data_IF_888364190364
#
_entry.id   IF_888364190364
#
_cell.length_a   1.000
_cell.length_b   1.000
_cell.length_c   1.000
_cell.angle_alpha   90.00
_cell.angle_beta   90.00
_cell.angle_gamma   90.00
#
_symmetry.space_group_name_H-M   'P 1'
#
loop_
_entity.id
_entity.type
_entity.pdbx_description
1 polymer ?
#
# COMPACT_ATOMS: atom_id res chain seq x y z
N UNK A 1 7.26 30.54 -16.98
CA UNK A 1 6.92 29.66 -15.61
C UNK A 1 5.58 29.08 -16.05
N UNK A 2 5.23 27.54 -16.31
CA UNK A 2 4.63 27.03 -16.87
C UNK A 2 3.53 26.93 -16.02
N UNK A 3 1.97 27.55 -16.72
CA UNK A 3 0.98 27.10 -15.57
C UNK A 3 -0.05 26.35 -15.15
N UNK A 4 -0.98 26.19 -14.54
CA UNK A 4 -1.50 24.58 -14.74
C UNK A 4 -2.61 24.38 -15.96
N UNK A 5 -2.67 25.28 -16.41
CA UNK A 5 -3.41 24.93 -17.60
C UNK A 5 -2.44 24.80 -19.20
N UNK A 6 -1.24 25.13 -18.95
CA UNK A 6 -0.17 24.98 -19.79
C UNK A 6 0.18 23.06 -19.36
N UNK A 7 0.54 22.96 -17.83
CA UNK A 7 0.49 21.52 -17.38
C UNK A 7 -0.72 20.50 -17.57
N UNK A 8 -1.58 20.93 -17.06
CA UNK A 8 -2.30 19.98 -17.82
C UNK A 8 -2.66 19.40 -19.46
N UNK A 9 -2.29 20.25 -20.12
CA UNK A 9 -2.33 19.94 -21.66
C UNK A 9 -1.35 19.04 -22.31
N UNK A 10 -0.40 19.10 -21.57
CA UNK A 10 0.94 17.80 -21.18
C UNK A 10 0.33 16.56 -20.94
N UNK A 11 -0.70 16.42 -20.23
CA UNK A 11 -1.02 15.37 -19.47
C UNK A 11 -2.07 13.99 -20.50
N UNK A 12 -0.93 13.31 -21.20
CA UNK A 12 -1.47 12.91 -22.41
C UNK A 12 -3.11 12.17 -21.99
N UNK A 13 -3.20 11.56 -20.80
CA UNK A 13 -4.80 10.92 -20.54
C UNK A 13 -5.37 12.21 -20.08
N UNK A 14 -5.74 13.60 -20.50
CA UNK A 14 -6.49 14.73 -19.61
C UNK A 14 -7.56 14.12 -20.01
N UNK A 15 -8.19 14.14 -21.25
CA UNK A 15 -9.91 13.82 -21.93
C UNK A 15 -10.28 12.95 -20.83
N UNK A 16 -9.77 11.66 -20.38
CA UNK A 16 -9.71 10.74 -19.63
C UNK A 16 -10.01 11.05 -17.99
N UNK A 17 -8.90 11.86 -17.71
CA UNK A 17 -9.34 12.49 -16.46
C UNK A 17 -10.72 13.40 -16.00
N UNK A 18 -10.56 14.12 -17.12
CA UNK A 18 -11.76 14.98 -16.62
C UNK A 18 -12.99 14.16 -17.58
N UNK A 19 -13.59 12.88 -17.71
CA UNK A 19 -14.28 12.40 -17.82
C UNK A 19 -14.81 11.36 -16.90
N UNK A 20 -13.76 11.96 -15.70
CA UNK A 20 -14.76 10.85 -14.02
C UNK A 20 -15.30 12.01 -13.57
N UNK A 21 -16.86 11.48 -13.31
CA UNK A 21 -17.94 13.01 -12.71
C UNK A 21 -17.64 13.51 -11.38
N UNK A 22 -16.57 12.85 -11.15
CA UNK A 22 -16.49 12.85 -9.43
C UNK A 22 -15.48 13.86 -9.25
N UNK A 23 -14.71 14.18 -10.64
CA UNK A 23 -12.97 14.98 -10.51
C UNK A 23 -13.04 15.92 -11.57
N UNK A 24 -12.86 17.37 -11.49
CA UNK A 24 -13.16 18.10 -11.40
C UNK A 24 -11.30 19.29 -11.96
N UNK A 25 -11.08 20.06 -13.13
CA UNK A 25 -10.14 20.76 -12.95
C UNK A 25 -10.76 21.89 -12.87
N UNK A 26 -9.53 23.00 -12.96
CA UNK A 26 -9.52 24.32 -13.27
C UNK A 26 -9.65 24.21 -14.61
N UNK A 27 -10.48 25.56 -15.42
CA UNK A 27 -11.53 26.45 -14.67
C UNK A 27 -12.77 25.76 -14.98
N UNK A 28 -12.86 24.37 -15.11
CA UNK A 28 -14.29 23.76 -14.97
C UNK A 28 -15.15 22.87 -13.83
N UNK A 29 -14.28 23.98 -12.58
CA UNK A 29 -15.04 23.19 -11.40
C UNK A 29 -16.06 24.20 -11.14
N UNK A 30 -17.14 23.43 -10.91
CA UNK A 30 -18.54 24.35 -10.56
C UNK A 30 -18.39 24.78 -9.26
N UNK A 31 -18.88 26.21 -9.58
CA UNK A 31 -18.64 27.45 -8.03
C UNK A 31 -19.19 26.71 -6.97
N UNK A 32 -20.79 25.97 -6.56
CA UNK A 32 -21.13 25.68 -5.55
C UNK A 32 -20.67 24.25 -4.90
N UNK A 33 -19.53 23.99 -5.95
CA UNK A 33 -18.07 22.83 -5.07
C UNK A 33 -17.36 23.28 -4.60
N UNK A 34 -16.79 24.53 -5.48
CA UNK A 34 -15.68 25.28 -4.71
C UNK A 34 -16.09 25.75 -2.93
N UNK A 35 -17.23 25.49 -3.36
CA UNK A 35 -18.09 26.88 -2.06
C UNK A 35 -17.95 25.73 -0.85
N UNK A 36 -18.35 24.83 -1.06
CA UNK A 36 -18.23 23.48 -0.44
C UNK A 36 -16.80 22.66 0.10
N UNK A 37 -15.86 23.00 -0.63
CA UNK A 37 -14.21 22.88 -0.27
C UNK A 37 -14.01 23.73 0.23
N UNK A 38 -14.06 25.16 0.34
CA UNK A 38 -14.02 26.02 0.94
C UNK A 38 -13.70 25.82 2.58
N UNK A 39 -14.59 25.20 3.13
CA UNK A 39 -15.25 24.86 4.17
C UNK A 39 -13.83 23.46 4.99
N UNK A 40 -13.05 23.39 3.85
CA UNK A 40 -11.92 22.32 4.75
C UNK A 40 -10.49 23.24 3.91
N UNK A 41 -10.72 23.99 3.20
CA UNK A 41 -9.44 24.68 3.01
C UNK A 41 -9.36 25.81 3.87
N UNK A 42 -7.81 25.93 4.19
CA UNK A 42 -7.36 27.05 4.95
C UNK A 42 -7.89 28.11 5.02
N UNK A 43 -8.57 28.89 6.09
CA UNK A 43 -9.57 30.05 5.79
C UNK A 43 -9.28 31.41 4.82
N UNK A 44 -7.43 31.41 4.30
CA UNK A 44 -7.29 32.72 3.58
C UNK A 44 -6.97 32.41 2.20
N UNK A 45 -7.59 31.17 1.91
CA UNK A 45 -7.27 30.31 0.58
C UNK A 45 -8.44 31.17 -0.52
N UNK A 46 -8.42 31.29 -0.85
CA UNK A 46 -9.12 31.95 -2.62
C UNK A 46 -9.73 30.87 -3.76
N UNK A 47 -11.00 31.27 -3.75
CA UNK A 47 -11.76 30.11 -4.62
C UNK A 47 -10.64 29.88 -5.83
N UNK A 48 -9.87 30.45 -6.67
CA UNK A 48 -9.61 30.84 -7.69
C UNK A 48 -8.05 29.95 -7.50
N UNK A 49 -7.64 29.47 -6.46
CA UNK A 49 -6.67 28.73 -5.94
C UNK A 49 -6.73 27.70 -6.21
N UNK A 50 -8.16 26.78 -6.25
CA UNK A 50 -8.22 25.72 -6.37
C UNK A 50 -8.19 25.21 -7.79
N UNK A 51 -7.03 24.17 -7.88
CA UNK A 51 -6.77 23.67 -9.02
C UNK A 51 -7.59 22.14 -9.48
N UNK A 52 -7.73 21.42 -8.56
CA UNK A 52 -7.97 20.13 -8.54
C UNK A 52 -9.26 20.35 -7.84
N UNK A 53 -10.35 19.18 -7.84
CA UNK A 53 -11.26 19.25 -6.64
C UNK A 53 -12.25 17.64 -7.06
N UNK A 54 -11.73 16.64 -6.04
CA UNK A 54 -12.44 15.48 -5.92
C UNK A 54 -13.80 15.47 -4.80
N UNK A 55 -14.88 15.35 -5.48
CA UNK A 55 -16.22 15.31 -4.50
C UNK A 55 -16.35 14.07 -4.32
N UNK A 56 -16.44 13.89 -2.67
CA UNK A 56 -16.75 12.83 -2.32
C UNK A 56 -17.90 12.38 -1.36
N UNK A 57 -18.92 13.89 -1.75
CA UNK A 57 -20.09 14.41 -1.11
C UNK A 57 -21.34 13.04 -1.94
N UNK A 58 -21.88 12.75 -1.22
CA UNK A 58 -22.99 11.29 -1.73
C UNK A 58 -24.22 12.64 -2.36
N UNK A 59 -24.75 13.67 -1.92
CA UNK A 59 -25.53 15.28 -3.08
C UNK A 59 -24.30 15.99 -3.67
N UNK A 60 -23.17 15.66 -4.40
CA UNK A 60 -22.27 16.59 -4.73
C UNK A 60 -22.11 17.96 -4.52
N UNK A 61 -22.31 18.46 -3.45
CA UNK A 61 -21.68 19.81 -2.61
C UNK A 61 -21.01 20.05 -2.83
N UNK A 62 -19.82 18.68 -2.53
CA UNK A 62 -18.15 19.45 -2.75
C UNK A 62 -17.50 19.59 -1.08
N UNK A 63 -18.50 19.17 -0.19
CA UNK A 63 -17.75 19.41 1.12
C UNK A 63 -16.92 18.26 1.92
N UNK A 64 -16.98 17.20 1.06
CA UNK A 64 -15.91 16.15 1.83
C UNK A 64 -15.17 16.21 0.42
N UNK A 65 -13.92 15.15 0.39
CA UNK A 65 -12.88 14.88 -0.79
C UNK A 65 -12.17 15.28 -0.73
N UNK A 66 -11.13 15.90 -1.55
CA UNK A 66 -9.97 16.03 -1.69
C UNK A 66 -9.74 17.54 -2.69
N UNK A 67 -9.01 18.49 -2.44
CA UNK A 67 -9.05 19.66 -3.00
C UNK A 67 -6.77 19.63 -3.29
N UNK A 68 -6.46 20.15 -4.72
CA UNK A 68 -5.30 20.80 -4.75
C UNK A 68 -5.15 22.48 -5.15
N UNK A 69 -4.11 22.27 -4.44
CA UNK A 69 -3.87 24.41 -4.68
C UNK A 69 -2.62 24.27 -5.01
N UNK A 70 -1.63 25.19 -5.34
CA UNK A 70 -0.06 25.22 -5.29
C UNK A 70 0.48 25.15 -3.94
N UNK A 71 -0.33 25.57 -2.71
CA UNK A 71 0.07 24.90 -1.65
C UNK A 71 0.62 23.66 -1.39
N UNK A 72 -0.35 22.69 -1.39
CA UNK A 72 -0.85 21.42 -0.66
C UNK A 72 -1.91 20.83 -1.53
N UNK A 73 -2.21 19.22 -0.84
CA UNK A 73 -3.66 18.39 -0.80
C UNK A 73 -3.97 18.71 -0.16
N UNK A 74 -5.21 19.14 0.12
CA UNK A 74 -6.46 18.94 1.35
C UNK A 74 -7.33 18.13 0.99
N UNK A 75 -7.67 17.36 2.28
CA UNK A 75 -9.01 16.47 2.53
C UNK A 75 -9.19 16.24 3.37
N UNK A 76 -10.50 15.98 3.34
CA UNK A 76 -11.53 15.47 4.54
C UNK A 76 -12.43 14.52 4.09
N UNK A 77 -12.97 13.66 5.25
CA UNK A 77 -13.73 12.09 5.11
C UNK A 77 -15.19 13.05 5.92
N UNK A 78 -16.23 12.28 5.43
CA UNK A 78 -17.42 12.51 6.36
C UNK A 78 -17.10 12.10 7.88
N UNK A 79 -17.66 13.25 8.62
CA UNK A 79 -17.52 13.42 9.86
C UNK A 79 -16.26 13.28 10.28
N UNK A 80 -15.19 13.50 9.72
CA UNK A 80 -13.51 14.13 10.04
C UNK A 80 -13.21 15.45 10.37
N UNK A 81 -12.44 15.36 10.79
CA UNK A 81 -11.44 16.87 10.22
C UNK A 81 -10.53 16.81 9.26
N UNK A 82 -10.55 18.18 8.44
CA UNK A 82 -9.81 18.37 7.40
C UNK A 82 -8.48 17.82 7.59
N UNK A 83 -7.47 17.52 6.87
CA UNK A 83 -6.39 17.60 6.57
C UNK A 83 -5.61 18.26 5.65
N UNK A 84 -4.41 18.61 5.61
CA UNK A 84 -3.52 18.89 5.19
C UNK A 84 -2.12 18.57 4.95
N UNK A 85 -1.68 18.32 3.43
CA UNK A 85 -0.67 17.79 3.10
C UNK A 85 -0.12 18.63 1.76
N UNK A 86 1.16 19.45 2.73
CA UNK A 86 1.85 20.65 1.67
C UNK A 86 2.37 20.20 0.66
N UNK A 87 2.79 20.65 -0.65
CA UNK A 87 3.03 20.19 -1.81
C UNK A 87 4.59 19.66 -2.06
N UNK A 88 5.63 20.32 -0.60
CA UNK A 88 6.42 20.00 -0.90
C UNK A 88 7.16 19.05 -0.19
N UNK A 89 6.06 18.12 0.57
CA UNK A 89 6.09 17.34 1.61
C UNK A 89 5.85 15.87 0.63
N UNK A 90 5.06 16.21 -0.62
CA UNK A 90 4.65 15.41 -0.90
C UNK A 90 5.90 14.54 -2.00
N UNK A 91 6.30 13.17 -1.92
CA UNK A 91 7.24 12.89 -2.59
C UNK A 91 6.55 11.72 -3.99
N UNK A 92 5.20 10.80 -3.14
CA UNK A 92 4.79 10.26 -4.45
C UNK A 92 3.02 10.30 -3.93
N UNK A 93 2.35 10.00 -4.81
CA UNK A 93 1.03 9.71 -4.73
C UNK A 93 0.32 8.57 -5.19
N UNK A 94 0.26 7.13 -4.80
CA UNK A 94 -0.11 6.17 -5.17
C UNK A 94 -1.53 5.99 -5.34
N UNK A 95 -2.07 4.98 -5.47
CA UNK A 95 -3.25 4.74 -5.61
C UNK A 95 -3.50 3.36 -4.93
N UNK A 96 -4.36 2.91 -4.27
CA UNK A 96 -4.52 1.81 -3.27
C UNK A 96 -6.05 1.06 -3.69
N UNK A 97 -6.37 -0.05 -4.30
CA UNK A 97 -7.50 -0.87 -4.24
C UNK A 97 -8.01 -1.65 -3.71
N UNK A 98 -8.90 -1.66 -2.77
CA UNK A 98 -9.38 -3.07 -1.91
C UNK A 98 -10.80 -2.86 -2.60
N UNK A 99 -11.44 -3.89 -2.46
CA UNK A 99 -12.58 -4.67 -2.74
C UNK A 99 -13.64 -3.08 -2.63
N UNK A 100 -13.68 -2.61 -1.87
CA UNK A 100 -14.96 -1.35 -0.94
C UNK A 100 -14.15 -0.33 -1.24
N UNK A 101 -12.52 0.41 -0.73
CA UNK A 101 -11.88 1.04 -0.40
C UNK A 101 -10.85 1.49 -1.32
N UNK A 102 -11.17 2.94 -2.55
CA UNK A 102 -10.96 3.13 -3.49
C UNK A 102 -10.14 4.25 -2.36
N UNK A 103 -8.68 4.53 -2.59
CA UNK A 103 -7.66 5.09 -1.87
C UNK A 103 -6.52 5.99 -2.67
N UNK A 104 -6.61 7.31 -2.74
CA UNK A 104 -4.86 7.60 -2.98
C UNK A 104 -4.42 7.59 -1.55
N UNK A 105 -2.67 7.40 -1.76
CA UNK A 105 -1.96 6.70 -0.95
C UNK A 105 -0.54 8.10 -1.23
N UNK A 106 -0.41 8.88 -0.58
CA UNK A 106 0.34 10.24 -0.59
C UNK A 106 1.41 9.27 0.63
N UNK A 107 2.85 9.45 -0.58
CA UNK A 107 4.04 9.26 0.75
C UNK A 107 3.96 7.19 1.00
N UNK A 108 3.16 7.19 0.37
CA UNK A 108 3.27 5.55 0.65
C UNK A 108 2.20 4.90 2.28
N UNK A 109 1.85 6.47 3.06
CA UNK A 109 1.50 6.99 4.16
C UNK A 109 0.22 6.92 4.57
N UNK A 110 -0.08 8.32 3.79
CA UNK A 110 -1.29 8.90 4.07
C UNK A 110 -2.44 8.46 2.94
N UNK A 111 -3.25 7.84 3.62
CA UNK A 111 -4.70 7.01 3.02
C UNK A 111 -5.63 7.91 2.96
N UNK A 112 -5.84 8.78 1.45
CA UNK A 112 -7.09 9.53 1.29
C UNK A 112 -8.30 8.69 0.64
N UNK A 113 -9.36 8.34 1.37
CA UNK A 113 -10.85 7.02 1.08
C UNK A 113 -11.40 8.21 -0.55
N UNK A 114 -11.28 7.97 -1.14
CA UNK A 114 -12.47 8.40 -2.58
C UNK A 114 -13.18 7.09 -2.93
N UNK A 115 -14.36 7.02 -2.61
CA UNK A 115 -15.40 6.50 -3.12
C UNK A 115 -16.20 6.72 -3.95
N UNK A 116 -16.09 8.17 -4.59
CA UNK A 116 -17.05 8.36 -5.65
C UNK A 116 -16.27 8.07 -7.03
N UNK A 117 -15.01 8.55 -7.29
CA UNK A 117 -13.97 8.34 -8.72
C UNK A 117 -14.30 6.80 -8.93
N UNK A 118 -14.26 6.88 -10.09
CA UNK A 118 -13.88 5.60 -10.81
C UNK A 118 -12.77 4.93 -10.88
N UNK A 119 -12.49 3.59 -10.92
CA UNK A 119 -11.40 3.07 -10.60
C UNK A 119 -9.99 3.77 -11.87
N UNK A 120 -10.44 3.60 -12.95
CA UNK A 120 -9.64 4.54 -13.92
C UNK A 120 -9.48 6.43 -13.73
N UNK A 121 -10.43 6.75 -13.25
CA UNK A 121 -10.32 8.50 -13.04
C UNK A 121 -9.37 8.43 -11.75
N UNK A 122 -9.21 7.69 -10.81
CA UNK A 122 -8.21 7.41 -9.53
C UNK A 122 -6.89 7.37 -9.79
N UNK A 123 -6.63 5.93 -10.35
CA UNK A 123 -5.15 5.65 -11.11
C UNK A 123 -4.64 7.04 -12.16
N UNK A 124 -5.31 7.96 -12.87
CA UNK A 124 -4.98 8.77 -13.40
C UNK A 124 -5.19 10.05 -12.97
N UNK A 125 -5.75 10.36 -11.49
CA UNK A 125 -5.64 11.25 -10.84
C UNK A 125 -4.34 11.08 -9.97
N UNK A 126 -3.96 9.22 -9.61
CA UNK A 126 -2.47 9.49 -8.78
C UNK A 126 -1.52 10.07 -9.79
N UNK A 127 -1.70 9.27 -10.87
CA UNK A 127 -0.17 9.99 -11.70
C UNK A 127 -0.32 11.21 -12.20
N UNK A 128 -1.61 12.37 -12.50
CA UNK A 128 -1.64 13.63 -12.99
C UNK A 128 -0.75 14.21 -11.68
N UNK A 129 -1.33 13.81 -10.53
CA UNK A 129 -0.78 14.68 -8.83
C UNK A 129 0.94 14.34 -8.60
N UNK A 130 1.09 12.86 -9.12
CA UNK A 130 2.50 12.75 -8.96
C UNK A 130 3.29 13.45 -9.82
N UNK A 131 2.79 13.86 -11.53
CA UNK A 131 3.97 14.51 -12.40
C UNK A 131 3.71 16.31 -12.00
N UNK A 132 2.58 16.81 -11.61
CA UNK A 132 2.54 17.88 -10.63
C UNK A 132 2.99 18.36 -9.60
N UNK A 133 3.70 17.40 -8.95
CA UNK A 133 4.17 17.19 -7.50
C UNK A 133 5.47 17.72 -8.45
N UNK A 134 6.62 16.64 -9.36
CA UNK A 134 7.38 16.46 -9.59
C UNK A 134 7.93 17.76 -10.24
N UNK A 135 6.85 18.37 -10.94
CA UNK A 135 7.21 19.33 -11.93
C UNK A 135 7.33 20.80 -10.88
N UNK A 136 6.86 20.42 -9.59
CA UNK A 136 7.00 21.66 -8.45
C UNK A 136 7.89 21.68 -7.82
N UNK A 137 8.60 20.19 -7.76
CA UNK A 137 9.90 20.38 -7.19
C UNK A 137 11.08 20.74 -8.14
N UNK A 138 10.94 20.63 -9.32
CA UNK A 138 12.63 20.60 -10.04
C UNK A 138 12.52 22.99 -9.83
N UNK A 139 11.02 23.21 -9.73
CA UNK A 139 11.27 24.52 -9.90
C UNK A 139 11.52 25.43 -8.46
N UNK A 140 11.01 24.30 -7.60
CA UNK A 140 11.62 24.92 -5.77
C UNK A 140 12.99 24.84 -5.91
N UNK A 141 13.83 23.68 -6.48
CA UNK A 141 15.43 22.93 -6.45
C UNK A 141 15.91 23.86 -7.20
N UNK A 142 15.58 24.25 -8.42
CA UNK A 142 16.29 25.41 -9.16
C UNK A 142 16.27 26.78 -8.82
N UNK A 143 15.11 27.52 -8.02
CA UNK A 143 15.24 28.57 -7.14
C UNK A 143 16.13 29.07 -6.29
N UNK A 144 16.38 27.37 -5.30
CA UNK A 144 17.38 27.12 -4.25
C UNK A 144 18.43 26.99 -4.66
N UNK A 145 18.68 26.37 -6.16
CA UNK A 145 19.97 26.08 -6.46
C UNK A 145 20.81 27.66 -6.98
N UNK A 146 20.18 28.99 -7.41
CA UNK A 146 20.65 29.90 -7.54
C UNK A 146 21.27 30.82 -6.56
N UNK A 147 21.26 30.06 -5.33
CA UNK A 147 22.64 30.61 -3.95
C UNK A 147 23.12 29.86 -3.42
N UNK A 148 23.68 28.70 -4.00
CA UNK A 148 24.86 28.53 -3.06
C UNK A 148 25.91 27.39 -4.31
N UNK A 149 26.62 28.07 -5.25
CA UNK A 149 27.15 27.69 -5.96
C UNK A 149 28.58 28.28 -4.25
N UNK A 150 29.33 27.42 -4.14
CA UNK A 150 30.53 26.60 -3.15
C UNK A 150 29.80 25.22 -2.45
N UNK A 151 30.69 23.97 -2.42
CA UNK A 151 31.05 22.80 -1.80
C UNK A 151 31.63 21.95 -2.38
N UNK A 152 32.66 21.71 -3.41
CA UNK A 152 33.14 20.54 -3.24
C UNK A 152 32.36 18.73 -2.83
N UNK A 153 33.13 18.15 -3.65
CA UNK A 153 32.67 16.82 -3.30
C UNK A 153 33.73 16.43 -2.48
N UNK A 154 33.22 15.80 -1.42
CA UNK A 154 33.74 14.81 -0.38
C UNK A 154 32.51 13.73 -0.15
N UNK A 155 33.19 12.07 -0.49
CA UNK A 155 32.40 11.17 0.18
C UNK A 155 32.21 11.05 1.01
N UNK A 156 30.79 11.43 1.39
CA UNK A 156 30.51 10.93 3.16
C UNK A 156 30.09 9.44 2.94
N UNK A 157 30.49 8.89 3.87
CA UNK A 157 30.45 7.22 4.11
C UNK A 157 28.98 7.61 5.27
N UNK A 158 28.34 7.48 4.78
CA UNK A 158 26.52 7.51 5.19
C UNK A 158 26.19 5.84 5.75
N UNK A 159 26.54 6.32 7.39
CA UNK A 159 25.96 5.70 8.11
C UNK A 159 24.42 5.41 8.08
N UNK A 160 23.40 4.39 8.09
CA UNK A 160 22.22 4.43 8.02
C UNK A 160 22.20 4.19 9.40
N UNK A 161 20.46 5.19 9.81
CA UNK A 161 20.41 5.38 11.46
C UNK A 161 19.99 3.80 12.52
N UNK A 162 18.91 3.53 11.57
CA UNK A 162 18.66 2.42 12.06
C UNK A 162 18.35 1.49 10.79
N UNK A 163 19.36 -0.11 11.39
CA UNK A 163 19.12 -1.26 10.08
C UNK A 163 18.29 -2.27 10.60
N UNK A 164 17.93 -2.32 11.94
CA UNK A 164 17.28 -2.98 12.53
C UNK A 164 16.14 -3.82 11.84
N UNK A 165 14.75 -3.17 11.46
CA UNK A 165 13.69 -3.74 10.78
C UNK A 165 14.25 -4.27 9.61
N UNK A 166 15.70 -4.19 8.78
CA UNK A 166 16.65 -4.55 8.14
C UNK A 166 16.36 -6.29 8.42
N UNK A 167 17.39 -6.37 9.36
CA UNK A 167 18.17 -7.42 10.15
C UNK A 167 16.93 -8.45 10.37
N UNK A 168 16.01 -7.74 11.03
CA UNK A 168 14.40 -8.79 11.34
C UNK A 168 14.01 -9.23 10.21
N UNK A 169 14.09 -8.92 9.23
CA UNK A 169 13.55 -9.06 7.44
C UNK A 169 14.19 -9.93 7.48
N UNK A 170 15.45 -10.18 7.16
CA UNK A 170 16.12 -11.28 6.72
C UNK A 170 16.68 -12.39 7.56
N UNK A 171 16.65 -12.32 9.50
CA UNK A 171 16.12 -13.04 10.27
C UNK A 171 14.51 -14.22 9.86
N UNK A 172 13.35 -13.17 9.45
CA UNK A 172 12.27 -13.76 9.11
C UNK A 172 12.62 -14.77 7.83
N UNK A 173 13.31 -14.22 6.90
CA UNK A 173 13.60 -15.01 5.38
C UNK A 173 14.17 -16.15 5.78
N UNK A 174 14.98 -16.14 6.83
CA UNK A 174 16.38 -17.37 6.97
C UNK A 174 15.54 -18.54 8.44
N UNK A 175 15.16 -17.99 9.17
CA UNK A 175 14.05 -18.69 10.04
C UNK A 175 13.30 -19.44 9.81
N UNK A 176 12.87 -20.50 9.44
CA UNK A 176 12.11 -21.52 9.79
C UNK A 176 10.82 -20.94 10.92
N UNK A 177 9.57 -21.37 10.46
CA UNK A 177 8.63 -21.49 11.19
C UNK A 177 8.64 -21.87 13.16
N UNK A 178 9.76 -22.68 13.14
CA UNK A 178 10.38 -22.72 14.61
C UNK A 178 11.03 -21.54 15.07
N UNK A 179 11.87 -20.32 13.82
CA UNK A 179 12.56 -19.31 14.68
C UNK A 179 14.10 -19.95 14.98
N UNK A 180 14.68 -20.87 14.84
CA UNK A 180 15.66 -21.57 15.60
C UNK A 180 16.92 -21.27 14.83
N UNK A 181 18.37 -19.96 15.79
CA UNK A 181 19.39 -20.04 15.36
C UNK A 181 19.98 -21.44 14.89
N UNK A 182 20.30 -21.67 13.72
CA UNK A 182 21.77 -22.60 13.42
C UNK A 182 22.68 -22.05 12.84
N UNK A 183 24.08 -22.73 13.36
CA UNK A 183 25.31 -21.93 13.38
C UNK A 183 25.57 -21.58 11.77
N UNK A 184 24.59 -22.10 10.99
CA UNK A 184 24.95 -21.93 9.17
C UNK A 184 23.97 -20.12 9.12
N UNK A 185 23.03 -20.41 9.76
CA UNK A 185 22.11 -19.08 9.32
C UNK A 185 23.07 -17.90 10.49
N UNK A 186 23.45 -18.41 11.94
CA UNK A 186 24.47 -17.38 12.17
C UNK A 186 25.33 -16.90 11.27
N UNK A 187 26.11 -17.63 10.90
CA UNK A 187 27.28 -17.24 10.04
C UNK A 187 26.92 -16.47 8.77
N UNK A 188 25.74 -16.63 8.34
CA UNK A 188 25.71 -16.40 6.89
C UNK A 188 24.80 -14.36 7.41
N UNK A 189 24.00 -14.60 8.68
CA UNK A 189 23.61 -13.23 9.27
C UNK A 189 25.09 -11.89 9.33
N UNK A 190 25.84 -12.71 10.08
CA UNK A 190 27.21 -11.77 10.26
C UNK A 190 27.79 -11.29 8.73
N UNK A 191 27.68 -12.40 7.71
CA UNK A 191 28.28 -12.12 6.71
C UNK A 191 27.82 -10.94 5.90
N UNK A 192 25.82 -10.86 6.09
CA UNK A 192 25.00 -10.06 5.70
C UNK A 192 25.12 -8.44 5.24
N UNK A 193 25.39 -8.39 6.96
CA UNK A 193 25.79 -7.08 7.74
C UNK A 193 27.10 -7.07 8.44
N UNK A 194 28.10 -7.78 7.90
CA UNK A 194 29.48 -7.34 7.83
C UNK A 194 29.84 -6.16 6.92
N UNK A 195 28.76 -4.98 6.97
CA UNK A 195 29.48 -3.95 6.25
C UNK A 195 30.06 -2.07 6.49
N UNK A 196 30.29 -1.44 5.84
CA UNK A 196 30.78 -0.04 5.99
C UNK A 196 29.99 0.54 6.84
N UNK A 197 28.67 0.15 6.13
CA UNK A 197 27.19 1.70 6.27
C UNK A 197 26.60 0.98 7.90
N UNK A 198 26.90 -0.51 8.51
CA UNK A 198 26.23 -0.91 9.52
C UNK A 198 26.81 -0.09 10.52
N UNK A 199 25.62 1.04 12.05
CA UNK A 199 26.52 1.13 13.52
C UNK A 199 26.63 -0.16 14.33
N UNK A 200 27.41 0.08 15.05
CA UNK A 200 27.35 -0.33 16.15
C UNK A 200 26.35 -0.87 16.97
N UNK A 201 25.43 -0.17 17.30
CA UNK A 201 24.17 -0.24 17.79
C UNK A 201 22.87 -1.46 16.88
N UNK A 202 23.49 -1.23 15.40
CA UNK A 202 22.84 -2.29 14.90
C UNK A 202 23.45 -3.73 14.58
N UNK A 203 25.08 -3.64 15.26
CA UNK A 203 25.62 -4.91 15.82
C UNK A 203 25.40 -5.69 16.37
N UNK A 204 25.39 -4.26 17.74
CA UNK A 204 24.97 -4.84 19.12
C UNK A 204 23.74 -5.71 19.15
N UNK A 205 22.44 -5.42 18.22
CA UNK A 205 20.92 -5.51 18.01
C UNK A 205 21.44 -6.95 17.09
N UNK A 206 21.57 -7.04 16.14
CA UNK A 206 21.77 -8.47 15.81
C UNK A 206 22.73 -9.70 16.58
N UNK A 207 23.97 -9.22 17.52
CA UNK A 207 23.96 -10.24 18.34
C UNK A 207 22.92 -10.81 19.39
N UNK A 208 22.31 -9.79 19.61
CA UNK A 208 21.76 -9.63 21.03
C UNK A 208 20.14 -11.02 20.25
N UNK A 209 19.81 -10.63 18.93
CA UNK A 209 18.87 -11.36 18.48
C UNK A 209 18.74 -12.66 18.04
N UNK A 210 20.08 -13.19 17.92
CA UNK A 210 20.75 -14.40 17.73
C UNK A 210 20.68 -15.57 19.16
N UNK A 211 20.51 -14.45 20.24
CA UNK A 211 20.53 -15.48 21.38
C UNK A 211 19.71 -16.10 21.89
N UNK A 212 18.57 -15.67 21.51
CA UNK A 212 16.80 -16.50 21.55
C UNK A 212 16.29 -16.79 20.46
N UNK A 213 15.50 -17.64 20.30
CA UNK A 213 14.88 -18.22 19.63
C UNK A 213 13.71 -17.00 19.13
N UNK A 214 13.14 -16.91 17.66
CA UNK A 214 12.32 -15.43 17.18
C UNK A 214 11.18 -16.32 16.40
N UNK A 215 9.82 -15.40 16.77
CA UNK A 215 8.65 -15.68 16.08
C UNK A 215 8.69 -14.39 15.49
N UNK A 216 9.11 -14.12 14.25
CA UNK A 216 7.93 -13.29 13.42
C UNK A 216 6.62 -12.88 12.98
N UNK A 217 6.03 -11.77 12.72
CA UNK A 217 4.72 -12.03 12.24
C UNK A 217 5.50 -10.63 10.88
N UNK A 218 4.66 -11.42 9.94
CA UNK A 218 5.01 -10.77 8.39
C UNK A 218 5.10 -9.59 8.00
N UNK A 219 3.79 -8.91 8.97
CA UNK A 219 3.15 -7.61 8.52
C UNK A 219 3.27 -6.85 9.33
N UNK A 220 4.00 -7.43 10.40
CA UNK A 220 4.46 -6.31 11.35
C UNK A 220 6.30 -6.06 10.99
N UNK A 221 6.81 -6.94 10.52
CA UNK A 221 8.05 -6.52 10.27
C UNK A 221 8.15 -5.78 8.59
N UNK A 222 6.48 -5.88 7.88
CA UNK A 222 6.83 -4.95 6.61
C UNK A 222 6.26 -3.36 7.48
N UNK A 223 5.73 -3.57 8.35
CA UNK A 223 5.16 -1.98 9.01
C UNK A 223 6.95 -1.52 9.70
N UNK A 224 7.76 -2.18 10.41
CA UNK A 224 8.52 -1.85 11.10
C UNK A 224 9.87 -1.43 10.22
N UNK A 225 9.92 -1.99 8.93
CA UNK A 225 10.87 -1.83 7.30
C UNK A 225 10.07 -0.34 7.01
N UNK A 226 8.88 -0.23 6.98
CA UNK A 226 8.02 0.78 6.48
C UNK A 226 8.33 2.20 7.20
N UNK A 227 8.60 2.02 9.04
CA UNK A 227 9.35 3.09 9.26
C UNK A 227 10.49 3.70 9.13
N UNK A 228 11.16 2.92 8.49
CA UNK A 228 13.06 3.31 8.23
C UNK A 228 13.07 3.85 6.16
N UNK A 229 12.12 3.69 6.07
CA UNK A 229 12.16 3.38 4.29
C UNK A 229 12.67 4.87 4.28
N UNK A 230 12.37 5.86 4.30
CA UNK A 230 12.99 7.58 4.01
C UNK A 230 14.64 7.36 4.71
N UNK A 231 15.25 6.44 5.26
CA UNK A 231 16.63 6.84 5.74
C UNK A 231 17.29 5.64 4.67
N UNK A 232 16.26 4.85 3.92
CA UNK A 232 17.63 3.92 3.18
C UNK A 232 17.85 4.64 1.75
N UNK A 233 19.11 4.70 1.00
CA UNK A 233 19.20 5.24 -0.34
C UNK A 233 18.60 3.72 -1.06
N UNK A 234 18.26 4.62 -2.58
CA UNK A 234 17.51 4.07 -3.52
C UNK A 234 18.01 3.22 -3.67
N UNK A 235 19.87 2.92 -3.99
CA UNK A 235 20.46 1.80 -4.31
C UNK A 235 20.48 0.54 -3.75
N UNK A 236 20.50 1.01 -2.15
CA UNK A 236 19.96 0.32 -0.73
C UNK A 236 19.47 -0.62 -1.31
N UNK A 237 18.05 0.21 -1.42
CA UNK A 237 16.90 -0.49 -1.52
C UNK A 237 16.73 -1.68 -2.34
N UNK A 238 17.10 -1.46 -3.91
CA UNK A 238 17.38 -2.81 -4.95
C UNK A 238 18.03 -3.01 -4.60
N UNK A 239 19.52 -3.45 -3.58
CA UNK A 239 20.42 -3.96 -3.54
C UNK A 239 19.98 -5.30 -2.13
N UNK A 240 19.21 -4.78 -1.72
CA UNK A 240 18.56 -5.86 -0.73
C UNK A 240 17.01 -6.46 -1.19
N UNK A 241 16.37 -5.42 -2.37
CA UNK A 241 15.40 -6.20 -2.96
C UNK A 241 15.97 -7.72 -3.69
N UNK A 242 17.08 -7.55 -4.25
CA UNK A 242 17.62 -8.78 -4.98
C UNK A 242 18.10 -9.62 -3.74
N UNK A 243 19.06 -9.22 -2.79
CA UNK A 243 19.45 -10.38 -1.79
C UNK A 243 17.81 -10.95 -1.21
N UNK A 244 17.13 -10.21 -0.95
CA UNK A 244 15.34 -11.17 -0.31
C UNK A 244 15.00 -12.18 -1.34
N UNK A 245 15.31 -11.84 -2.56
CA UNK A 245 14.91 -13.23 -3.56
C UNK A 245 16.14 -14.31 -3.41
N UNK A 246 17.09 -14.04 -3.52
CA UNK A 246 18.87 -14.60 -2.80
C UNK A 246 18.37 -15.90 -1.61
N UNK A 247 17.74 -14.87 -0.67
CA UNK A 247 17.44 -15.83 0.60
C UNK A 247 16.26 -16.84 0.59
N UNK A 248 15.69 -16.16 0.06
CA UNK A 248 13.74 -16.94 -0.54
C UNK A 248 14.31 -18.43 -1.29
N UNK A 249 15.46 -18.15 -2.21
CA UNK A 249 15.89 -19.24 -2.32
C UNK A 249 16.57 -20.26 -2.28
N UNK A 250 17.62 -19.69 -1.20
CA UNK A 250 18.28 -20.42 -0.15
C UNK A 250 17.47 -21.21 0.63
N UNK A 251 16.27 -20.58 1.30
CA UNK A 251 15.47 -21.40 2.00
C UNK A 251 13.87 -21.89 0.98
N UNK A 252 14.24 -22.18 -0.04
CA UNK A 252 13.46 -23.23 -0.77
C UNK A 252 11.95 -22.33 -0.58
N UNK A 253 11.80 -21.08 -0.38
CA UNK A 253 10.43 -20.79 -0.89
C UNK A 253 9.57 -21.38 -1.50
N UNK A 254 7.81 -21.67 -1.15
CA UNK A 254 6.95 -22.15 -2.04
C UNK A 254 7.28 -20.53 -3.11
N UNK A 255 6.97 -21.17 -4.52
CA UNK A 255 7.45 -19.85 -6.02
C UNK A 255 6.15 -18.55 -5.58
N UNK A 256 4.62 -19.37 -5.16
CA UNK A 256 3.85 -18.63 -4.82
C UNK A 256 4.28 -17.55 -3.91
N UNK A 257 4.20 -18.10 -2.77
CA UNK A 257 4.57 -17.59 -1.68
C UNK A 257 5.62 -16.35 -1.75
N UNK A 258 6.90 -17.11 -2.09
CA UNK A 258 8.17 -16.01 -2.45
C UNK A 258 7.73 -14.53 -3.17
N UNK A 259 7.17 -15.08 -4.54
CA UNK A 259 6.42 -13.41 -5.17
C UNK A 259 5.69 -12.60 -4.60
N UNK A 260 4.55 -13.44 -3.78
CA UNK A 260 3.95 -12.43 -3.03
C UNK A 260 4.24 -11.44 -2.17
N UNK A 261 5.17 -12.23 -1.42
CA UNK A 261 6.35 -11.81 -0.64
C UNK A 261 7.41 -11.07 -0.87
N UNK A 262 8.49 -11.27 -2.21
CA UNK A 262 9.01 -10.13 -2.75
C UNK A 262 8.05 -9.32 -3.34
N UNK A 263 7.01 -9.15 -3.78
CA UNK A 263 6.36 -7.44 -3.99
C UNK A 263 6.04 -6.99 -3.18
N UNK A 264 5.18 -7.12 -1.69
CA UNK A 264 4.95 -6.54 -0.84
C UNK A 264 6.30 -6.18 0.15
N UNK A 265 7.29 -6.89 -0.18
CA UNK A 265 8.73 -6.17 0.74
C UNK A 265 8.89 -5.12 -0.55
N UNK A 266 8.94 -5.26 -1.74
CA UNK A 266 9.21 -3.77 -2.84
C UNK A 266 8.67 -2.93 -2.61
N UNK A 267 7.29 -2.91 -1.89
CA UNK A 267 6.15 -2.14 -1.77
C UNK A 267 7.28 -1.24 -0.77
N UNK A 268 7.41 -1.58 0.39
CA UNK A 268 7.83 -1.18 1.36
C UNK A 268 8.92 -0.36 1.25
N UNK A 269 9.77 -1.20 0.52
CA UNK A 269 11.42 -0.25 0.23
C UNK A 269 11.31 0.57 -0.92
N UNK A 270 9.79 1.30 -1.09
CA UNK A 270 9.52 1.65 -1.94
C UNK A 270 10.49 1.87 -3.84
N UNK A 271 10.39 0.04 -4.11
CA UNK A 271 10.87 -0.06 -5.20
C UNK A 271 9.83 0.07 -5.95
N UNK A 272 9.89 1.06 -7.15
CA UNK A 272 8.34 0.69 -8.19
C UNK A 272 8.00 -0.54 -9.37
N UNK A 273 7.27 -0.81 -9.53
CA UNK A 273 6.90 -2.13 -9.85
C UNK A 273 7.66 -2.38 -10.97
N UNK A 274 8.03 -1.97 -12.08
CA UNK A 274 8.63 -1.98 -13.03
C UNK A 274 9.90 -2.71 -12.72
N UNK A 275 11.07 -1.65 -11.74
CA UNK A 275 11.51 -2.14 -11.52
C UNK A 275 12.06 -3.31 -10.56
N UNK A 276 10.95 -3.85 -10.01
CA UNK A 276 10.75 -5.01 -9.05
C UNK A 276 10.57 -6.28 -10.12
N UNK A 277 9.84 -5.78 -11.01
CA UNK A 277 9.76 -7.07 -12.01
C UNK A 277 10.76 -7.15 -12.68
N UNK A 278 11.24 -6.40 -13.18
CA UNK A 278 12.55 -6.39 -13.84
C UNK A 278 13.53 -7.64 -12.97
N UNK A 279 13.66 -6.88 -11.32
CA UNK A 279 14.60 -7.68 -10.60
C UNK A 279 14.11 -9.22 -10.98
N UNK A 280 13.21 -9.60 -10.53
CA UNK A 280 12.38 -10.85 -10.14
C UNK A 280 12.38 -11.54 -11.63
N UNK A 281 12.65 -10.95 -13.18
CA UNK A 281 12.80 -11.71 -13.71
C UNK A 281 14.48 -11.80 -14.27
N UNK A 282 15.07 -11.17 -13.54
CA UNK A 282 16.34 -12.20 -13.21
C UNK A 282 16.52 -13.34 -12.80
N UNK A 283 15.54 -13.96 -11.66
CA UNK A 283 15.73 -15.15 -11.00
C UNK A 283 14.94 -16.31 -11.58
N UNK A 284 15.56 -16.88 -12.22
CA UNK A 284 14.42 -18.27 -13.43
C UNK A 284 14.21 -19.13 -13.08
N UNK A 285 14.07 -19.24 -11.21
CA UNK A 285 13.94 -20.26 -10.20
C UNK A 285 12.07 -19.36 -9.46
N UNK A 286 11.83 -18.17 -9.52
CA UNK A 286 10.84 -17.71 -9.63
C UNK A 286 10.17 -17.08 -10.67
N UNK A 287 10.11 -17.42 -12.24
CA UNK A 287 10.09 -17.61 -13.41
C UNK A 287 8.95 -18.65 -13.37
N UNK A 288 7.60 -18.57 -13.16
CA UNK A 288 7.24 -19.78 -14.04
C UNK A 288 7.66 -19.64 -15.73
N UNK A 289 7.87 -21.34 -15.72
CA UNK A 289 7.82 -21.29 -17.42
C UNK A 289 6.45 -20.19 -18.35
N UNK A 290 5.92 -19.64 -18.61
CA UNK A 290 5.58 -18.92 -18.83
C UNK A 290 5.86 -18.85 -20.59
N UNK A 291 6.16 -20.41 -21.66
CA UNK A 291 6.19 -20.34 -22.64
C UNK A 291 5.06 -20.35 -23.06
N UNK A 292 4.17 -19.07 -23.12
CA UNK A 292 2.64 -18.95 -23.99
C UNK A 292 1.97 -18.02 -23.24
N UNK A 293 2.17 -16.98 -22.72
CA UNK A 293 1.05 -15.94 -22.11
C UNK A 293 1.17 -14.92 -23.26
N UNK A 294 0.82 -15.33 -24.57
CA UNK A 294 -0.19 -14.61 -25.38
C UNK A 294 -1.45 -15.20 -26.02
N UNK A 295 -1.11 -16.67 -25.94
CA UNK A 295 -2.37 -17.35 -26.73
C UNK A 295 -2.85 -18.45 -25.73
N UNK A 296 -3.73 -18.25 -24.56
CA UNK A 296 -4.67 -19.17 -23.43
C UNK A 296 -5.30 -18.53 -22.49
N UNK A 297 -6.31 -17.50 -23.41
CA UNK A 297 -7.73 -17.02 -23.07
C UNK A 297 -8.37 -18.11 -23.44
N UNK A 298 -8.69 -19.10 -22.54
CA UNK A 298 -9.50 -20.45 -23.04
C UNK A 298 -8.73 -21.46 -22.76
N UNK A 299 -9.41 -22.42 -21.81
CA UNK A 299 -8.60 -24.14 -21.68
C UNK A 299 -7.33 -23.89 -20.22
N UNK A 300 -8.07 -23.77 -19.23
CA UNK A 300 -7.47 -24.43 -17.78
C UNK A 300 -8.70 -24.18 -17.01
N UNK A 301 -9.97 -24.38 -17.63
CA UNK A 301 -11.32 -24.88 -16.29
C UNK A 301 -11.88 -25.82 -15.97
N UNK A 302 -10.55 -27.06 -15.73
CA UNK A 302 -11.12 -28.58 -15.58
C UNK A 302 -9.91 -29.18 -14.68
N UNK A 303 -10.17 -28.92 -13.36
CA UNK A 303 -10.70 -29.38 -12.65
C UNK A 303 -10.92 -28.50 -10.92
N UNK A 304 -12.24 -28.89 -10.77
CA UNK A 304 -13.07 -28.69 -9.51
C UNK A 304 -14.22 -27.37 -9.87
N UNK A 305 -14.90 -27.77 -11.58
CA UNK A 305 -16.47 -26.93 -11.26
C UNK A 305 -17.44 -27.07 -10.04
N UNK A 306 -17.67 -26.80 -9.19
CA UNK A 306 -19.09 -26.39 -9.12
C UNK A 306 -18.68 -25.10 -8.64
N UNK A 307 -19.18 -24.00 -9.89
CA UNK A 307 -19.24 -22.31 -9.46
C UNK A 307 -19.88 -22.06 -8.20
N UNK A 308 -19.39 -21.36 -7.62
CA UNK A 308 -19.72 -20.88 -5.92
C UNK A 308 -21.16 -20.49 -6.76
N UNK A 309 -22.15 -20.48 -5.57
CA UNK A 309 -23.66 -19.92 -5.88
C UNK A 309 -23.61 -18.73 -5.57
N UNK A 310 -24.73 -17.57 -5.86
CA UNK A 310 -25.03 -15.83 -5.15
C UNK A 310 -24.61 -15.97 -3.75
N UNK A 311 -24.99 -17.02 -2.92
CA UNK A 311 -25.24 -17.08 -1.68
C UNK A 311 -23.85 -17.31 -1.15
N UNK A 312 -23.20 -18.39 -2.17
CA UNK A 312 -21.61 -18.76 -1.85
C UNK A 312 -20.67 -17.59 -1.47
N UNK A 313 -21.22 -16.82 -2.93
CA UNK A 313 -20.12 -15.82 -3.52
C UNK A 313 -20.27 -14.58 -2.08
N UNK A 314 -21.78 -14.65 -1.66
CA UNK A 314 -22.13 -13.32 -0.60
C UNK A 314 -21.11 -13.35 0.33
N UNK A 315 -21.35 -14.92 0.85
CA UNK A 315 -20.93 -15.74 2.13
C UNK A 315 -19.10 -15.82 2.54
N UNK A 316 -18.05 -15.07 1.23
CA UNK A 316 -17.02 -15.12 0.74
C UNK A 316 -16.79 -13.99 0.70
N UNK A 317 -17.80 -12.64 0.52
CA UNK A 317 -17.52 -11.53 0.66
C UNK A 317 -17.72 -11.04 2.03
N UNK A 318 -18.71 -11.37 2.71
CA UNK A 318 -18.70 -10.86 4.55
C UNK A 318 -17.87 -11.74 5.09
N UNK A 319 -16.80 -12.70 4.90
CA UNK A 319 -15.68 -13.17 5.44
C UNK A 319 -14.36 -12.44 4.79
N UNK A 320 -14.72 -11.77 3.98
CA UNK A 320 -13.25 -11.19 3.31
C UNK A 320 -12.29 -12.63 2.46
N UNK A 321 -13.08 -13.25 1.76
CA UNK A 321 -12.41 -14.53 1.69
C UNK A 321 -12.57 -14.17 -0.31
N UNK A 322 -11.13 -14.43 -1.12
CA UNK A 322 -11.03 -14.32 -1.96
C UNK A 322 -11.80 -15.77 -2.98
N UNK A 323 -12.79 -15.98 -3.74
CA UNK A 323 -13.22 -17.54 -3.83
C UNK A 323 -12.52 -18.56 -4.12
N UNK A 324 -11.30 -17.92 -4.81
CA UNK A 324 -9.86 -19.05 -5.63
C UNK A 324 -9.50 -18.88 -4.65
N UNK A 325 -9.06 -18.19 -3.35
CA UNK A 325 -8.20 -18.70 -2.17
C UNK A 325 -9.48 -19.47 -1.31
N UNK A 326 -10.12 -20.32 -1.54
CA UNK A 326 -11.53 -20.33 -0.42
C UNK A 326 -10.73 -22.19 -0.43
N UNK A 327 -10.20 -22.51 1.08
CA UNK A 327 -10.30 -23.73 1.63
C UNK A 327 -10.35 -24.23 2.78
N UNK A 328 -10.35 -24.75 3.57
CA UNK A 328 -10.82 -25.29 4.93
C UNK A 328 -10.21 -23.94 5.93
N UNK A 329 -8.79 -23.90 5.89
CA UNK A 329 -8.01 -22.96 6.29
C UNK A 329 -8.12 -21.85 6.08
N UNK A 330 -8.15 -20.99 5.37
CA UNK A 330 -8.47 -19.84 4.82
C UNK A 330 -10.03 -19.31 5.14
N UNK A 331 -10.68 -20.30 5.54
CA UNK A 331 -12.09 -20.09 6.00
C UNK A 331 -12.66 -20.33 7.56
N UNK A 332 -11.46 -20.86 8.28
CA UNK A 332 -11.16 -20.83 9.73
C UNK A 332 -10.44 -19.59 9.73
N UNK A 333 -9.41 -19.56 9.45
CA UNK A 333 -8.49 -17.94 9.71
C UNK A 333 -9.66 -16.75 9.91
N UNK A 334 -9.96 -16.69 8.58
CA UNK A 334 -10.99 -15.24 8.35
C UNK A 334 -12.19 -15.19 9.15
N UNK A 335 -12.50 -16.37 9.52
CA UNK A 335 -13.92 -16.80 10.74
C UNK A 335 -13.35 -16.17 12.14
N UNK A 336 -12.81 -16.92 12.42
CA UNK A 336 -11.92 -16.30 13.88
C UNK A 336 -11.69 -15.01 13.83
N UNK A 337 -10.71 -14.67 13.23
CA UNK A 337 -10.62 -13.23 12.51
C UNK A 337 -11.88 -11.90 12.93
N UNK A 338 -12.32 -12.11 12.17
CA UNK A 338 -13.96 -10.86 12.00
C UNK A 338 -15.10 -11.73 13.54
N UNK A 339 -14.89 -12.91 14.19
CA UNK A 339 -15.65 -13.38 14.75
C UNK A 339 -15.29 -12.67 16.73
N UNK A 340 -13.87 -12.49 16.56
CA UNK A 340 -13.12 -11.58 17.64
C UNK A 340 -13.61 -10.46 18.32
N UNK A 341 -14.13 -9.72 17.47
CA UNK A 341 -14.56 -8.20 17.30
C UNK A 341 -15.90 -8.48 17.76
N UNK A 342 -16.86 -9.97 17.94
CA UNK A 342 -18.56 -9.59 17.92
C UNK A 342 -18.56 -10.56 19.51
N UNK A 343 -17.31 -10.78 20.06
CA UNK A 343 -17.35 -11.32 21.20
C UNK A 343 -17.94 -10.72 22.97
N UNK A 344 -19.55 -11.80 23.06
CA UNK A 344 -20.33 -11.02 24.00
C UNK A 344 -19.80 -9.87 25.28
N UNK A 345 -18.71 -10.20 25.98
CA UNK A 345 -17.96 -9.82 26.79
C UNK A 345 -17.90 -8.24 26.84
N UNK A 346 -17.61 -8.04 25.28
CA UNK A 346 -17.06 -6.69 24.78
C UNK A 346 -17.27 -5.25 24.37
N UNK A 347 -18.94 -6.04 24.78
CA UNK A 347 -20.05 -4.86 24.92
C UNK A 347 -21.61 -4.94 25.15
N UNK A 348 -21.39 -5.52 26.40
CA UNK A 348 -22.40 -5.56 27.57
C UNK A 348 -23.12 -4.26 28.00
N UNK A 349 -22.17 -3.65 28.02
CA UNK A 349 -22.52 -2.67 28.55
C UNK A 349 -23.27 -1.28 27.06
N UNK A 350 -22.95 -1.85 26.15
CA UNK A 350 -24.04 -0.88 24.78
C UNK A 350 -25.15 -1.00 24.87
N UNK A 351 -26.03 0.20 24.38
CA UNK A 351 -27.42 -0.12 24.60
C UNK A 351 -28.03 -0.96 23.46
N UNK A 352 -28.81 -1.31 24.08
CA UNK A 352 -29.61 -2.97 23.71
C UNK A 352 -29.84 -2.69 22.34
N UNK A 353 -30.17 -1.54 21.72
CA UNK A 353 -30.38 -1.81 19.83
C UNK A 353 -28.92 -1.97 19.43
N UNK A 354 -28.48 -1.91 19.97
CA UNK A 354 -26.56 -1.64 19.39
C UNK A 354 -26.09 -3.32 19.79
N UNK A 355 -26.51 -3.50 21.11
CA UNK A 355 -26.23 -5.01 21.26
C UNK A 355 -27.18 -6.04 20.43
N UNK A 356 -28.60 -6.27 19.92
CA UNK A 356 -29.31 -6.54 18.76
C UNK A 356 -28.22 -6.78 17.91
N UNK A 357 -28.10 -5.59 17.41
CA UNK A 357 -27.42 -5.37 16.04
C UNK A 357 -25.76 -6.11 15.65
N UNK A 358 -24.92 -5.94 17.02
CA UNK A 358 -24.33 -6.25 17.20
C UNK A 358 -24.02 -8.13 16.89
N UNK A 359 -25.10 -9.11 17.55
CA UNK A 359 -25.04 -9.99 17.78
C UNK A 359 -26.14 -10.37 16.30
N UNK A 360 -26.63 -10.09 15.40
CA UNK A 360 -27.21 -10.20 14.32
C UNK A 360 -26.40 -9.95 13.63
N UNK A 361 -25.47 -9.03 13.72
CA UNK A 361 -23.80 -9.63 12.58
C UNK A 361 -23.14 -10.07 12.94
N UNK A 362 -23.01 -10.63 13.97
CA UNK A 362 -22.45 -12.40 14.65
C UNK A 362 -22.85 -13.55 14.08
N UNK A 363 -24.54 -13.30 14.06
CA UNK A 363 -25.19 -14.39 13.36
C UNK A 363 -24.71 -14.41 11.84
N UNK A 364 -24.80 -13.29 11.33
CA UNK A 364 -24.67 -13.55 9.96
C UNK A 364 -23.30 -13.90 9.19
N UNK A 365 -22.44 -13.93 10.36
CA UNK A 365 -20.82 -14.66 10.42
C UNK A 365 -20.82 -15.80 10.41
N UNK A 366 -21.78 -16.21 11.76
CA UNK A 366 -21.75 -17.95 11.41
C UNK A 366 -22.27 -18.51 10.61
N UNK A 367 -23.61 -17.90 10.17
CA UNK A 367 -24.29 -18.52 8.55
C UNK A 367 -23.54 -18.23 7.58
N UNK A 368 -22.74 -17.26 7.21
CA UNK A 368 -21.52 -17.34 5.97
C UNK A 368 -20.66 -18.53 6.05
N UNK A 369 -19.93 -19.08 7.56
CA UNK A 369 -18.99 -19.45 7.78
C UNK A 369 -19.58 -21.32 7.19
N UNK A 370 -21.16 -21.25 7.64
CA UNK A 370 -21.56 -22.67 7.76
C UNK A 370 -22.00 -23.26 6.25
N UNK A 371 -22.62 -21.80 5.44
CA UNK A 371 -22.95 -22.29 3.81
C UNK A 371 -21.12 -22.61 3.21
N UNK A 372 -20.25 -22.08 3.64
CA UNK A 372 -19.00 -22.45 2.98
C UNK A 372 -18.18 -23.76 3.22
N UNK A 373 -18.47 -23.95 4.54
CA UNK A 373 -17.90 -25.16 4.66
C UNK A 373 -19.17 -26.35 4.52
N UNK A 374 -20.07 -26.06 4.08
CA UNK A 374 -21.14 -27.39 3.21
C UNK A 374 -21.05 -27.22 1.84
N UNK A 375 -20.10 -26.50 1.67
CA UNK A 375 -19.69 -26.18 0.09
C UNK A 375 -18.61 -26.71 0.13
N UNK A 376 -17.41 -26.79 0.56
CA UNK A 376 -16.31 -27.22 1.18
C UNK A 376 -16.43 -29.04 1.20
N UNK A 377 -17.21 -29.20 2.19
CA UNK A 377 -17.28 -30.57 2.21
C UNK A 377 -18.27 -31.37 1.14
N UNK A 378 -19.04 -30.30 0.12
CA UNK A 378 -19.32 -31.15 -0.61
C UNK A 378 -18.83 -31.21 -2.61
N UNK A 379 -17.99 -30.69 -2.30
CA UNK A 379 -16.75 -30.37 -3.47
C UNK A 379 -15.78 -31.29 -3.31
#
# INVERSE_FOLDING_TARGET
>A
MMDFNQFKQQFPQLDLLQADPAIFLTPQIPMNKILGAMSYLPPQTKPEQVLILVDETVFGQGKNGLCLTTQGIYFKEAFANANTYPIKAITSVGYSMGMLSKQLVINGTVKVTLAQPEKAGLRLLADFLNQYCALHKTLTDSLSSASTQQQSQQSQTTTIANLQPIIKLYAYLLLGWRGEWSNQVRALMHQLFDREFVNLQDQAFLERLMQQDQQFDFFDLLDEVTEIQNSLPPQLCHSLLEEVLVLMEKRSFEVETARNHFFQISAVLNVDQATATSILAQFSVFMTRDTKAEQRNTAVSSRRNKLLTQTQLAACELLEISPEQLDQSTLTHAYRRKIADFHPDQYQQLPLAVRQLLEQQAQQLNQARRCLEEWLKSA
#
